data_IF_678562724544
#
_entry.id   IF_678562724544
#
_cell.length_a   1.000
_cell.length_b   1.000
_cell.length_c   1.000
_cell.angle_alpha   90.00
_cell.angle_beta   90.00
_cell.angle_gamma   90.00
#
_symmetry.space_group_name_H-M   'P 1'
#
loop_
_entity.id
_entity.type
_entity.pdbx_description
1 polymer ?
#
# COMPACT_ATOMS: atom_id res chain seq x y z
N UNK A 1 12.15 -5.32 -11.18
CA UNK A 1 12.33 -6.78 -10.83
C UNK A 1 12.55 -7.35 -12.36
N UNK A 2 13.10 -8.57 -12.23
CA UNK A 2 13.30 -9.43 -13.03
C UNK A 2 11.87 -10.12 -13.78
N UNK A 3 11.52 -10.22 -15.01
CA UNK A 3 10.02 -10.92 -15.65
C UNK A 3 9.92 -12.20 -15.38
N UNK A 4 11.16 -12.77 -15.42
CA UNK A 4 11.10 -14.15 -15.20
C UNK A 4 10.98 -14.76 -13.96
N UNK A 5 10.60 -14.15 -12.76
CA UNK A 5 10.54 -14.54 -11.52
C UNK A 5 9.16 -14.74 -10.76
N UNK A 6 8.39 -14.75 -10.99
CA UNK A 6 6.97 -14.87 -9.74
C UNK A 6 7.41 -14.68 -8.68
N UNK A 7 8.23 -14.89 -8.12
CA UNK A 7 8.86 -15.08 -6.83
C UNK A 7 9.50 -13.34 -6.18
N UNK A 8 10.34 -13.38 -7.23
CA UNK A 8 10.82 -12.07 -6.46
C UNK A 8 10.58 -11.15 -5.93
N UNK A 9 11.10 -10.83 -4.86
CA UNK A 9 10.89 -9.81 -4.00
C UNK A 9 11.96 -8.51 -4.34
N UNK A 10 11.36 -7.28 -4.28
CA UNK A 10 11.78 -6.46 -4.28
C UNK A 10 12.73 -5.99 -3.19
N UNK A 11 13.95 -5.22 -3.14
CA UNK A 11 13.90 -4.53 -1.90
C UNK A 11 14.18 -2.83 -1.83
N UNK A 12 14.07 -2.16 -0.52
CA UNK A 12 14.52 -0.77 -0.73
C UNK A 12 15.73 -0.62 0.18
N UNK A 13 16.55 0.28 -0.17
CA UNK A 13 17.88 -0.01 1.09
C UNK A 13 17.85 1.48 1.49
N UNK A 14 18.09 1.33 2.66
CA UNK A 14 18.40 2.35 3.62
C UNK A 14 19.59 2.63 4.32
N UNK A 15 21.16 3.45 3.70
CA UNK A 15 22.40 3.07 4.11
C UNK A 15 22.66 4.42 5.27
N UNK A 16 23.21 3.82 6.20
CA UNK A 16 23.81 4.63 7.38
C UNK A 16 24.91 4.30 8.11
N UNK A 17 25.52 4.55 8.65
CA UNK A 17 27.43 4.64 9.01
C UNK A 17 27.77 2.98 9.40
N UNK A 18 26.65 2.22 9.80
CA UNK A 18 26.76 0.69 10.63
C UNK A 18 26.87 -0.02 9.43
N UNK A 19 26.07 0.47 8.04
CA UNK A 19 25.70 -0.20 7.16
C UNK A 19 24.43 -0.24 6.53
N UNK A 20 23.96 -1.28 5.85
CA UNK A 20 22.66 -1.11 4.95
C UNK A 20 21.32 -1.57 5.63
N UNK A 21 20.47 -1.00 5.43
CA UNK A 21 18.55 -1.76 5.86
C UNK A 21 18.42 -1.97 4.69
N UNK A 22 17.89 -3.28 4.59
CA UNK A 22 16.85 -3.55 3.52
C UNK A 22 15.60 -4.37 4.12
N UNK A 23 14.50 -3.18 3.28
CA UNK A 23 13.24 -3.69 3.37
C UNK A 23 12.51 -3.84 2.33
N UNK A 24 11.87 -5.48 2.20
CA UNK A 24 10.95 -5.79 1.28
C UNK A 24 9.94 -5.28 0.98
N UNK A 25 9.73 -5.27 -0.25
CA UNK A 25 8.29 -4.64 -0.60
C UNK A 25 6.79 -5.62 0.20
N UNK A 26 7.23 -6.44 0.08
CA UNK A 26 6.00 -6.77 0.93
C UNK A 26 5.85 -6.84 2.31
N UNK A 27 7.45 -6.55 3.31
CA UNK A 27 7.18 -5.58 4.31
C UNK A 27 6.27 -4.39 4.65
N UNK A 28 6.63 -3.55 3.40
CA UNK A 28 6.47 -2.14 3.19
C UNK A 28 5.04 -2.07 2.90
N UNK A 29 3.90 -2.82 1.73
CA UNK A 29 2.70 -3.33 1.71
C UNK A 29 2.23 -3.32 3.28
N UNK A 30 2.91 -4.35 3.62
CA UNK A 30 2.15 -4.89 5.20
C UNK A 30 1.78 -3.48 5.93
N UNK A 31 2.84 -3.08 5.91
CA UNK A 31 2.30 -1.43 7.02
C UNK A 31 1.31 -0.77 5.97
N UNK A 32 1.51 -0.46 5.07
CA UNK A 32 0.54 0.30 4.48
C UNK A 32 -0.75 0.22 4.75
N UNK A 33 -0.73 -1.12 4.21
CA UNK A 33 -2.19 -1.96 4.51
C UNK A 33 -2.73 -1.72 6.22
N UNK A 34 -2.10 -2.00 7.05
CA UNK A 34 -2.24 -2.18 8.01
C UNK A 34 -2.93 -0.38 8.48
N UNK A 35 -2.11 0.50 8.38
CA UNK A 35 -2.34 2.26 8.42
C UNK A 35 -3.10 2.86 7.60
N UNK A 36 -3.60 1.71 6.15
CA UNK A 36 -4.72 2.34 5.12
C UNK A 36 -6.24 1.69 6.08
N UNK A 37 -5.95 0.85 6.97
CA UNK A 37 -7.35 -0.30 7.14
C UNK A 37 -7.44 0.92 8.79
N UNK A 38 -6.86 1.32 9.21
CA UNK A 38 -7.34 2.74 10.27
C UNK A 38 -8.10 3.78 10.34
N UNK A 39 -7.92 4.51 8.54
CA UNK A 39 -8.75 5.06 8.30
C UNK A 39 -10.43 5.39 8.56
N UNK A 40 -10.55 6.59 9.29
CA UNK A 40 -12.14 5.89 8.75
C UNK A 40 -13.01 6.50 7.57
N UNK A 41 -13.95 5.48 7.44
CA UNK A 41 -14.66 5.72 6.18
C UNK A 41 -14.10 4.43 5.08
N UNK A 42 -12.78 3.63 5.37
CA UNK A 42 -13.12 2.32 4.82
C UNK A 42 -13.28 1.31 5.11
N UNK A 43 -14.06 1.07 4.25
CA UNK A 43 -14.61 -0.84 4.54
C UNK A 43 -13.80 -1.36 4.52
N UNK A 44 -12.59 -1.48 3.57
CA UNK A 44 -11.62 -2.59 3.51
C UNK A 44 -10.48 -2.74 2.28
N UNK A 45 -9.43 -3.31 1.90
CA UNK A 45 -8.64 -3.26 0.80
C UNK A 45 -9.74 -4.04 -0.17
N UNK A 46 -9.69 -3.70 -1.21
CA UNK A 46 -10.23 -4.22 -2.62
C UNK A 46 -9.53 -4.59 -4.09
N UNK A 47 -8.41 -4.88 -4.34
CA UNK A 47 -7.67 -5.19 -5.48
C UNK A 47 -8.59 -5.92 -6.48
N UNK A 48 -9.55 -6.09 -6.19
CA UNK A 48 -10.03 -7.26 -7.51
C UNK A 48 -9.85 -6.79 -8.96
N UNK A 49 -9.60 -5.68 -9.16
CA UNK A 49 -9.14 -5.12 -10.76
C UNK A 49 -8.19 -4.49 -10.91
N UNK A 50 -7.49 -4.93 -9.89
CA UNK A 50 -6.17 -4.74 -10.25
C UNK A 50 -4.70 -5.37 -9.71
N UNK A 51 -5.97 -7.15 -9.56
CA UNK A 51 -4.63 -7.42 -9.27
C UNK A 51 -3.96 -8.56 -10.07
N UNK A 52 -4.61 -8.76 -11.28
CA UNK A 52 -3.73 -9.65 -12.36
C UNK A 52 -3.24 -10.36 -12.37
N UNK A 53 -1.90 -10.92 -12.58
CA UNK A 53 -1.27 -11.74 -12.36
C UNK A 53 -0.72 -12.03 -10.83
N UNK A 54 -0.18 -11.11 -9.95
CA UNK A 54 0.18 -11.03 -9.19
C UNK A 54 -0.71 -11.46 -7.99
N UNK A 55 -1.99 -11.35 -7.84
CA UNK A 55 -3.15 -12.03 -6.99
C UNK A 55 -2.81 -13.44 -6.47
N UNK A 56 -1.60 -14.17 -7.56
CA UNK A 56 -1.34 -15.32 -7.47
C UNK A 56 -0.52 -15.98 -6.27
N UNK A 57 0.20 -14.56 -5.64
CA UNK A 57 1.45 -14.64 -5.10
C UNK A 57 1.34 -13.55 -3.68
N UNK A 58 -0.48 -13.11 -3.77
CA UNK A 58 -0.52 -12.08 -2.82
C UNK A 58 -0.80 -12.74 -1.50
N UNK A 59 0.08 -11.86 -0.83
CA UNK A 59 -0.01 -12.64 1.03
C UNK A 59 -1.68 -11.85 0.93
N UNK A 60 -2.25 -12.19 2.13
CA UNK A 60 -3.48 -11.78 2.28
C UNK A 60 -3.37 -10.06 3.66
N UNK A 61 -2.06 -9.87 3.88
CA UNK A 61 -1.97 -9.14 4.66
C UNK A 61 -1.25 -7.86 3.94
N UNK A 62 -0.78 -8.43 2.56
CA UNK A 62 -0.46 -7.00 1.92
C UNK A 62 -1.81 -6.71 1.06
N UNK A 63 -2.39 -7.47 0.85
CA UNK A 63 -3.95 -7.07 -0.07
C UNK A 63 -3.81 -5.89 -0.62
N UNK A 64 -4.59 -4.96 -1.54
CA UNK A 64 -4.74 -4.03 -2.27
C UNK A 64 -3.30 -2.73 -2.12
N UNK A 65 -2.48 -3.52 -1.71
CA UNK A 65 -1.53 -2.35 -1.89
C UNK A 65 -0.35 -2.96 -3.05
N UNK A 66 0.15 -1.99 -3.80
CA UNK A 66 1.43 -1.82 -4.39
C UNK A 66 2.42 -1.48 -4.47
N UNK A 67 3.55 -1.60 -4.18
CA UNK A 67 4.55 -0.93 -3.78
C UNK A 67 5.53 -1.11 -5.53
N UNK A 68 5.80 0.25 -5.63
CA UNK A 68 7.22 0.20 -6.66
C UNK A 68 8.17 0.79 -5.96
N UNK A 69 9.71 0.20 -5.99
CA UNK A 69 10.95 0.68 -5.20
C UNK A 69 11.76 1.68 -6.81
N UNK A 70 11.40 2.93 -6.42
CA UNK A 70 12.70 3.85 -7.50
C UNK A 70 13.81 3.91 -6.71
N UNK A 71 14.86 4.69 -7.47
CA UNK A 71 16.16 5.26 -7.24
C UNK A 71 16.32 6.28 -6.38
N UNK A 72 15.25 7.26 -6.09
CA UNK A 72 14.93 7.78 -5.43
C UNK A 72 13.95 7.81 -4.40
N UNK A 73 12.76 6.38 -4.24
CA UNK A 73 11.98 6.52 -3.05
C UNK A 73 11.18 5.67 -3.53
N UNK A 74 9.37 5.38 -2.72
CA UNK A 74 8.96 4.67 -3.28
C UNK A 74 7.52 4.90 -3.72
N UNK A 75 7.25 4.21 -4.01
CA UNK A 75 5.39 4.63 -5.05
C UNK A 75 4.68 3.70 -4.26
N UNK A 76 3.88 3.74 -3.66
CA UNK A 76 2.51 2.99 -3.39
C UNK A 76 1.50 3.50 -3.59
N UNK A 77 0.88 2.23 -4.09
CA UNK A 77 -0.46 2.36 -5.21
C UNK A 77 -1.88 1.60 -3.90
N UNK A 78 -2.68 2.11 -3.20
CA UNK A 78 -3.68 1.96 -2.41
C UNK A 78 -4.92 1.38 -3.12
N UNK A 79 -5.66 0.11 -2.95
CA UNK A 79 -6.49 -0.41 -3.69
C UNK A 79 -7.89 -0.39 -2.58
N UNK A 80 -8.86 0.25 -2.53
CA UNK A 80 -9.97 0.28 -1.36
C UNK A 80 -11.18 0.57 -1.64
N UNK A 81 -12.29 -0.33 -0.84
CA UNK A 81 -13.50 -0.21 -0.98
C UNK A 81 -13.64 0.64 0.41
N UNK A 82 -14.97 1.60 -0.22
CA UNK A 82 -15.03 3.04 1.27
C UNK A 82 -16.45 2.78 1.67
N UNK A 83 -17.24 3.15 2.92
CA UNK A 83 -18.24 3.23 3.03
C UNK A 83 -19.17 4.32 2.48
N UNK A 84 -20.42 4.44 2.06
CA UNK A 84 -21.05 4.58 1.46
C UNK A 84 -21.67 5.92 2.20
N UNK A 85 -21.68 7.33 1.90
CA UNK A 85 -21.80 8.58 2.44
C UNK A 85 -20.44 9.21 2.90
N UNK A 86 -19.27 8.56 2.46
CA UNK A 86 -18.36 9.08 2.72
C UNK A 86 -17.29 10.22 1.54
N UNK A 87 -17.15 11.30 2.10
CA UNK A 87 -16.52 12.33 1.07
C UNK A 87 -15.24 11.44 0.61
N UNK A 88 -15.07 10.99 -0.84
CA UNK A 88 -14.06 10.33 -1.41
C UNK A 88 -12.46 11.32 -1.16
N UNK A 89 -12.81 12.70 -1.83
CA UNK A 89 -11.46 13.63 -1.60
C UNK A 89 -10.83 13.39 -0.43
N UNK A 90 -11.90 13.70 1.00
CA UNK A 90 -11.14 13.86 1.69
C UNK A 90 -10.69 12.09 2.41
N UNK A 91 -11.46 11.26 2.45
CA UNK A 91 -10.50 9.97 2.79
C UNK A 91 -9.17 9.54 2.00
N UNK A 92 -9.35 10.36 0.35
CA UNK A 92 -8.23 10.10 0.17
C UNK A 92 -6.76 10.72 0.65
N UNK A 93 -7.19 11.71 0.91
CA UNK A 93 -6.18 12.89 1.64
C UNK A 93 -5.42 11.95 3.22
N UNK A 94 -6.65 11.87 3.68
CA UNK A 94 -6.32 10.87 5.05
C UNK A 94 -5.48 9.67 4.69
N UNK A 95 -5.71 8.72 3.62
CA UNK A 95 -5.05 7.62 3.27
C UNK A 95 -3.69 7.79 3.03
N UNK A 96 -3.58 9.10 2.23
CA UNK A 96 -2.31 9.51 1.36
C UNK A 96 -1.03 10.09 3.02
N UNK A 97 -2.16 10.63 3.98
CA UNK A 97 -1.19 11.28 5.05
C UNK A 97 -0.79 10.12 5.89
N UNK A 98 -2.08 8.88 6.08
CA UNK A 98 -1.42 8.13 7.17
C UNK A 98 -0.43 7.02 6.70
N UNK A 99 -0.67 6.86 5.33
CA UNK A 99 0.10 5.55 4.65
C UNK A 99 1.50 6.20 4.63
N UNK A 100 1.93 7.37 4.35
CA UNK A 100 3.15 7.91 4.05
C UNK A 100 4.00 8.20 5.44
N UNK A 101 3.20 8.69 6.31
CA UNK A 101 3.58 8.43 7.65
C UNK A 101 3.86 7.46 8.18
N UNK A 102 3.10 6.54 8.14
CA UNK A 102 3.38 4.95 8.77
C UNK A 102 4.62 4.37 8.30
N UNK A 103 4.51 4.28 6.82
CA UNK A 103 5.60 3.98 6.26
C UNK A 103 7.01 4.31 6.07
N UNK A 104 6.84 5.76 6.16
CA UNK A 104 8.03 6.84 5.93
C UNK A 104 9.08 6.22 7.82
N UNK A 105 8.00 6.40 8.49
CA UNK A 105 8.62 5.95 10.21
C UNK A 105 9.01 5.15 10.53
N UNK A 106 7.95 3.83 10.19
CA UNK A 106 8.96 2.87 10.24
C UNK A 106 10.24 2.08 9.56
N UNK A 107 10.15 2.60 8.18
CA UNK A 107 11.38 2.22 7.22
C UNK A 107 12.11 2.82 7.05
N UNK A 108 12.31 4.42 7.20
CA UNK A 108 13.01 5.46 6.69
C UNK A 108 13.10 6.03 5.41
N UNK A 109 12.28 4.92 4.72
CA UNK A 109 12.17 5.21 3.59
C UNK A 109 11.81 6.47 2.99
N UNK A 110 12.30 7.01 1.95
CA UNK A 110 11.16 8.05 1.35
C UNK A 110 10.09 7.78 0.59
N UNK A 111 8.84 8.48 0.69
CA UNK A 111 7.58 7.75 0.00
C UNK A 111 7.07 9.02 -0.82
N UNK A 112 7.40 8.46 -2.00
CA UNK A 112 7.42 9.42 -3.04
C UNK A 112 6.07 10.13 -3.47
N UNK A 113 4.91 9.08 -3.36
CA UNK A 113 3.27 9.29 -3.83
C UNK A 113 2.92 8.31 -3.11
N UNK A 114 1.53 8.28 -2.88
CA UNK A 114 0.25 7.13 -2.29
C UNK A 114 -0.31 7.92 -3.58
N UNK A 115 -0.78 6.52 -4.19
CA UNK A 115 -2.31 6.95 -5.13
C UNK A 115 -3.26 5.90 -4.39
N UNK A 116 -4.54 6.53 -4.62
CA UNK A 116 -5.46 6.22 -4.12
C UNK A 116 -6.41 5.54 -5.34
N UNK A 117 -6.70 4.61 -5.06
CA UNK A 117 -8.01 3.63 -6.48
C UNK A 117 -9.17 3.48 -5.45
N UNK A 118 -10.15 3.89 -5.21
CA UNK A 118 -11.83 3.63 -4.61
C UNK A 118 -12.13 2.67 -6.02
N UNK A 119 -12.20 1.48 -6.06
CA UNK A 119 -12.95 0.62 -6.06
C UNK A 119 -14.13 0.05 -5.96
N UNK A 120 -14.72 0.51 -5.17
CA UNK A 120 -16.00 -0.01 -4.66
C UNK A 120 -16.72 0.85 -3.47
N UNK A 121 -18.23 0.77 -3.71
CA UNK A 121 -18.66 1.53 -2.14
C UNK A 121 -19.47 0.59 -1.72
N UNK A 122 -19.35 0.50 -0.43
CA UNK A 122 -20.27 -0.60 0.29
C UNK A 122 -21.28 0.06 1.10
N UNK A 123 -22.60 -0.61 1.24
CA UNK A 123 -23.92 -0.10 2.13
C UNK A 123 -24.08 -0.24 3.05
N UNK A 124 -24.98 0.41 3.72
CA UNK A 124 -24.56 0.14 5.54
C UNK A 124 -25.34 -1.26 5.31
N UNK A 125 -26.16 -1.56 4.55
CA UNK A 125 -27.23 -3.01 4.17
C UNK A 125 -26.14 -4.17 4.57
N UNK A 126 -24.54 -3.91 4.27
CA UNK A 126 -23.95 -4.82 4.02
C UNK A 126 -23.32 -5.09 5.15
N UNK A 127 -22.93 -4.42 6.64
CA UNK A 127 -22.72 -4.17 7.43
C UNK A 127 -23.07 -5.84 8.41
#
# INVERSE_FOLDING_TARGET
SNASSNFYIETAEVKNDLGTVRVSDQVIAVIAREAALHVKGIYGMDDRFSHGISAVISDAEAEGVRVSIRENGIVIDLYVAAWHGERLPAIALQLQEAVKESVGDSTGLRVNAVNVNVERIVFDEEK
#
